data_IF_291003677430
#
_entry.id   IF_291003677430
#
_cell.length_a   1.000
_cell.length_b   1.000
_cell.length_c   1.000
_cell.angle_alpha   90.00
_cell.angle_beta   90.00
_cell.angle_gamma   90.00
#
_symmetry.space_group_name_H-M   'P 1'
#
loop_
_entity.id
_entity.type
_entity.pdbx_description
1 polymer ?
#
# COMPACT_ATOMS: atom_id res chain seq x y z
N UNK A 1 19.40 6.37 -12.20
CA UNK A 1 18.40 6.36 -12.07
C UNK A 1 16.92 5.44 -11.65
N UNK A 2 16.21 4.91 -10.64
CA UNK A 2 15.99 3.83 -10.38
C UNK A 2 14.46 4.46 -9.49
N UNK A 3 14.28 5.27 -9.25
CA UNK A 3 13.51 6.30 -8.65
C UNK A 3 11.94 6.14 -8.47
N UNK A 4 11.34 5.28 -9.48
CA UNK A 4 9.76 5.79 -10.33
C UNK A 4 8.98 4.45 -9.79
N UNK A 5 9.33 3.23 -9.58
CA UNK A 5 8.46 2.18 -9.04
C UNK A 5 8.53 2.20 -7.38
N UNK A 6 9.56 2.56 -6.88
CA UNK A 6 9.49 2.57 -5.09
C UNK A 6 8.29 4.16 -5.27
N UNK A 7 8.31 4.57 -5.69
CA UNK A 7 6.96 5.91 -4.98
C UNK A 7 5.96 5.25 -5.70
N UNK A 8 5.97 4.40 -6.47
CA UNK A 8 4.20 4.37 -7.29
C UNK A 8 4.16 3.17 -6.04
N UNK A 9 4.32 2.59 -5.45
CA UNK A 9 3.64 1.43 -4.76
C UNK A 9 3.22 2.07 -3.29
N UNK A 10 4.20 3.16 -2.86
CA UNK A 10 3.66 3.73 -1.50
C UNK A 10 2.99 4.58 -1.92
N UNK A 11 3.07 5.40 -2.81
CA UNK A 11 1.89 6.03 -3.51
C UNK A 11 0.16 5.75 -3.74
N UNK A 12 0.27 4.74 -4.34
CA UNK A 12 -1.06 3.89 -4.27
C UNK A 12 -1.30 3.20 -3.10
N UNK A 13 -0.72 3.10 -1.78
CA UNK A 13 -0.84 2.90 -1.07
C UNK A 13 -1.54 4.19 0.05
N UNK A 14 -1.10 4.99 -0.27
CA UNK A 14 -1.24 6.18 0.37
C UNK A 14 -2.63 7.05 0.06
N UNK A 15 -2.70 6.91 -1.41
CA UNK A 15 -3.93 6.96 -1.96
C UNK A 15 -5.10 6.78 -1.40
N UNK A 16 -4.91 5.14 -1.62
CA UNK A 16 -6.11 4.48 -0.71
C UNK A 16 -6.29 4.13 0.93
N UNK A 17 -5.26 4.93 1.19
CA UNK A 17 -5.35 5.42 2.99
C UNK A 17 -4.64 3.83 3.36
N UNK A 18 -4.36 2.86 2.79
CA UNK A 18 -3.82 1.49 3.16
C UNK A 18 -2.73 1.52 3.87
N UNK A 19 -2.54 0.59 4.78
CA UNK A 19 -0.89 0.25 5.94
C UNK A 19 -0.75 -0.65 5.28
N UNK A 20 0.19 -1.02 4.87
CA UNK A 20 1.55 -1.80 4.49
C UNK A 20 0.94 -3.92 4.33
N UNK A 21 0.09 -3.72 5.61
CA UNK A 21 -0.56 -4.96 6.16
C UNK A 21 -1.81 -4.98 5.18
N UNK A 22 -2.48 -4.18 5.48
CA UNK A 22 -4.28 -3.93 4.21
C UNK A 22 -3.56 -3.92 3.16
N UNK A 23 -3.02 -3.56 2.13
CA UNK A 23 -2.29 -3.89 0.75
C UNK A 23 -1.88 -4.88 0.94
N UNK A 24 -1.17 -5.61 1.93
CA UNK A 24 -0.83 -7.23 1.58
C UNK A 24 -1.81 -8.39 2.12
N UNK A 25 -2.52 -7.90 2.45
CA UNK A 25 -3.78 -8.95 2.65
C UNK A 25 -4.91 -9.00 1.57
N UNK A 26 -5.15 -7.82 1.12
CA UNK A 26 -5.52 -7.17 -0.15
C UNK A 26 -4.92 -7.92 -1.47
N UNK A 27 -3.77 -8.02 -1.84
CA UNK A 27 -2.93 -8.78 -2.89
C UNK A 27 -2.71 -10.37 -2.18
N UNK A 28 -3.44 -10.70 -1.04
CA UNK A 28 -3.15 -11.78 -0.86
C UNK A 28 -1.31 -12.21 -0.42
N UNK A 29 -0.29 -11.42 -0.20
CA UNK A 29 0.94 -11.81 0.09
C UNK A 29 1.14 -11.50 1.29
N UNK A 30 2.57 -11.44 2.21
CA UNK A 30 3.41 -11.23 3.27
C UNK A 30 3.17 -9.62 3.13
N UNK A 31 3.09 -9.20 4.36
CA UNK A 31 3.42 -7.56 4.56
C UNK A 31 5.04 -7.49 4.26
N UNK A 32 5.99 -8.18 4.57
CA UNK A 32 7.25 -7.90 4.43
C UNK A 32 7.80 -8.38 2.74
N UNK A 33 6.77 -8.83 2.49
CA UNK A 33 6.54 -8.52 0.67
C UNK A 33 6.39 -7.16 0.14
N UNK A 34 5.49 -6.25 0.52
CA UNK A 34 5.27 -5.42 0.60
C UNK A 34 6.05 -4.01 0.86
N UNK A 35 6.66 -4.23 1.96
CA UNK A 35 7.82 -3.32 2.45
C UNK A 35 9.22 -3.37 1.30
N UNK A 36 9.32 -5.05 1.01
CA UNK A 36 10.27 -4.71 0.36
C UNK A 36 9.77 -3.90 -1.36
N UNK A 37 8.93 -4.49 -1.83
CA UNK A 37 8.60 -3.70 -3.01
C UNK A 37 8.75 -2.32 -2.64
N UNK A 38 8.00 -1.41 -2.18
CA UNK A 38 8.21 -0.29 -1.07
C UNK A 38 9.61 -0.13 -1.27
N UNK A 39 10.93 -0.59 -1.18
CA UNK A 39 12.15 -0.49 -1.22
C UNK A 39 12.58 -0.74 -2.53
N UNK A 40 11.97 -1.08 -3.69
CA UNK A 40 12.19 -1.29 -5.18
C UNK A 40 13.35 -2.67 -5.36
N UNK A 41 12.88 -3.86 -4.29
CA UNK A 41 13.26 -5.16 -4.14
C UNK A 41 12.23 -5.86 -4.27
N UNK A 42 12.26 -7.42 -5.50
CA UNK A 42 11.31 -8.35 -5.38
C UNK A 42 9.99 -8.07 -5.83
N UNK A 43 10.11 -7.34 -6.51
CA UNK A 43 9.11 -7.08 -7.42
C UNK A 43 8.77 -7.88 -8.13
N UNK A 44 7.45 -8.78 -8.31
CA UNK A 44 7.87 -9.74 -9.80
C UNK A 44 6.12 -9.02 -10.21
N UNK A 45 6.19 -9.37 -11.77
CA UNK A 45 5.45 -8.70 -12.51
C UNK A 45 3.87 -8.98 -12.27
N UNK A 46 3.61 -10.24 -11.73
CA UNK A 46 2.27 -10.80 -10.91
C UNK A 46 1.82 -9.41 -10.15
N UNK A 47 2.49 -9.24 -8.94
CA UNK A 47 2.47 -8.55 -7.80
C UNK A 47 1.77 -6.95 -8.49
N UNK A 48 2.92 -6.67 -9.13
CA UNK A 48 2.56 -5.28 -10.71
C UNK A 48 1.48 -5.06 -11.28
N UNK A 49 1.16 -6.40 -11.73
CA UNK A 49 -0.20 -6.73 -12.11
C UNK A 49 -1.35 -6.26 -11.45
N UNK A 50 -1.31 -6.97 -10.22
CA UNK A 50 -2.66 -6.75 -9.73
C UNK A 50 -2.32 -5.51 -9.06
N UNK A 51 -1.58 -4.54 -8.73
CA UNK A 51 -1.75 -3.44 -8.42
C UNK A 51 -2.18 -2.43 -9.35
N UNK A 52 -1.35 -2.37 -10.49
CA UNK A 52 -2.27 -1.94 -11.48
C UNK A 52 -4.17 -2.00 -11.79
N UNK A 53 -4.69 -3.35 -11.36
CA UNK A 53 -5.58 -3.42 -11.49
C UNK A 53 -6.92 -2.90 -10.92
N UNK A 54 -5.75 -2.70 -8.83
CA UNK A 54 -6.07 -1.86 -8.07
C UNK A 54 -6.54 -0.39 -8.33
N UNK A 55 -5.58 0.19 -9.07
CA UNK A 55 -5.63 1.77 -9.16
C UNK A 55 -6.59 2.04 -10.09
N UNK A 56 -6.76 1.08 -10.91
CA UNK A 56 -7.83 1.09 -12.20
C UNK A 56 -8.67 1.14 -11.81
N UNK A 57 -9.41 0.16 -10.77
CA UNK A 57 -11.03 0.04 -10.31
C UNK A 57 -11.06 1.36 -8.93
N UNK A 58 -9.86 1.86 -8.80
CA UNK A 58 -10.14 2.74 -7.95
C UNK A 58 -10.20 4.11 -8.26
N UNK A 59 -9.81 4.18 -9.78
CA UNK A 59 -10.08 5.33 -10.32
C UNK A 59 -11.63 5.78 -10.69
N UNK A 60 -12.34 4.44 -10.57
CA UNK A 60 -14.20 4.87 -11.21
C UNK A 60 -14.42 5.01 -9.62
N UNK A 61 -14.11 5.05 -8.34
CA UNK A 61 -14.28 4.90 -7.14
C UNK A 61 -14.20 6.84 -6.49
N UNK A 62 -14.35 7.75 -7.16
CA UNK A 62 -14.25 8.93 -6.61
C UNK A 62 -15.14 10.07 -6.69
N UNK A 63 -16.60 9.88 -6.03
CA UNK A 63 -17.14 10.57 -5.91
C UNK A 63 -17.89 10.88 -4.72
N UNK A 64 -18.23 10.14 -3.70
CA UNK A 64 -18.81 10.40 -2.02
C UNK A 64 -17.69 9.20 -1.63
N UNK A 65 -16.85 9.73 -0.53
CA UNK A 65 -17.19 10.26 1.07
C UNK A 65 -16.21 11.33 1.35
N UNK A 66 -16.58 12.81 1.60
CA UNK A 66 -16.11 13.21 2.32
C UNK A 66 -16.68 13.03 4.08
N UNK A 67 -15.74 11.99 4.93
CA UNK A 67 -15.84 12.14 6.19
C UNK A 67 -14.47 12.26 6.70
N UNK A 68 -14.21 13.16 7.37
CA UNK A 68 -13.31 13.05 8.74
C UNK A 68 -14.08 12.18 9.85
N UNK A 69 -13.57 10.57 10.11
CA UNK A 69 -13.74 10.27 11.07
C UNK A 69 -12.53 9.64 11.81
N UNK A 70 -12.05 10.79 12.87
CA UNK A 70 -11.18 11.11 14.16
C UNK A 70 -11.21 9.24 14.31
N UNK A 71 -10.04 8.85 15.28
CA UNK A 71 -9.35 8.36 15.84
C UNK A 71 -8.96 6.73 14.99
N UNK A 72 -8.07 6.29 15.05
CA UNK A 72 -7.10 5.89 16.88
C UNK A 72 -5.88 5.55 15.89
N UNK A 73 -4.75 6.03 17.41
CA UNK A 73 -3.22 6.02 17.36
C UNK A 73 -3.07 4.43 17.29
N UNK A 74 -2.18 3.98 16.19
CA UNK A 74 -1.59 3.08 16.66
C UNK A 74 -0.26 3.08 16.92
N UNK A 75 0.09 3.21 17.97
CA UNK A 75 1.61 3.16 18.38
C UNK A 75 2.19 1.74 18.61
N UNK A 76 2.60 1.29 17.99
CA UNK A 76 3.46 -0.47 18.36
C UNK A 76 4.62 0.29 18.70
N UNK A 77 4.94 0.37 20.31
CA UNK A 77 5.80 0.21 21.18
C UNK A 77 6.71 -1.21 20.43
N UNK A 78 7.29 -0.79 20.49
CA UNK A 78 8.59 -1.85 20.35
C UNK A 78 9.90 -1.39 21.65
N UNK A 79 9.51 -1.57 22.77
CA UNK A 79 10.98 -2.32 23.66
C UNK A 79 10.77 -3.34 23.66
N UNK A 80 12.48 -3.76 23.48
CA UNK A 80 13.23 -5.22 24.15
C UNK A 80 14.43 -4.35 24.04
N UNK A 81 14.11 -4.83 25.75
CA UNK A 81 15.73 -5.29 26.30
C UNK A 81 17.04 -5.93 25.96
#
# INVERSE_FOLDING_TARGET
>A
MYTEEKLEIKSIRKCLSLTQKELADLLGVKQASVCRWEQGKGLSLKSYLKLQKLKDNSSSMSTFIAAPTDNNEHQQHHSHS
#
